data_IF_018928924739
#
_entry.id   IF_018928924739
#
_cell.length_a   1.000
_cell.length_b   1.000
_cell.length_c   1.000
_cell.angle_alpha   90.00
_cell.angle_beta   90.00
_cell.angle_gamma   90.00
#
_symmetry.space_group_name_H-M   'P 1'
#
loop_
_entity.id
_entity.type
_entity.pdbx_description
1 polymer ?
#
# COMPACT_ATOMS: atom_id res chain seq x y z
N UNK A 1 -30.37 4.94 -38.16
CA UNK A 1 -29.52 4.00 -37.41
C UNK A 1 -29.51 4.50 -35.59
N UNK A 2 -30.16 4.45 -35.16
CA UNK A 2 -29.88 5.12 -33.87
C UNK A 2 -28.87 4.13 -32.63
N UNK A 3 -27.60 4.83 -32.48
CA UNK A 3 -26.45 5.05 -31.04
C UNK A 3 -27.26 4.08 -30.53
N UNK A 4 -26.86 3.07 -29.79
CA UNK A 4 -27.63 2.41 -28.71
C UNK A 4 -26.63 3.09 -27.38
N UNK A 5 -27.53 3.49 -26.92
CA UNK A 5 -26.88 4.34 -25.33
C UNK A 5 -25.26 3.38 -25.05
N UNK A 6 -24.22 3.69 -24.67
CA UNK A 6 -23.01 3.39 -24.01
C UNK A 6 -23.36 3.51 -22.93
N UNK A 7 -23.49 2.86 -21.53
CA UNK A 7 -23.99 2.99 -20.42
C UNK A 7 -25.42 2.97 -19.76
N UNK A 8 -25.92 1.81 -19.22
CA UNK A 8 -27.23 2.41 -18.34
C UNK A 8 -26.82 3.19 -17.32
N UNK A 9 -27.17 3.92 -16.96
CA UNK A 9 -26.93 4.87 -15.27
C UNK A 9 -28.31 3.71 -14.53
N UNK A 10 -27.31 2.97 -13.51
CA UNK A 10 -27.60 2.47 -12.41
C UNK A 10 -27.89 3.81 -11.44
N UNK A 11 -28.92 4.05 -10.67
CA UNK A 11 -28.44 4.99 -9.64
C UNK A 11 -27.23 4.77 -8.64
N UNK A 12 -26.61 6.00 -9.22
CA UNK A 12 -25.32 6.21 -9.16
C UNK A 12 -24.94 6.48 -7.50
N UNK A 13 -24.14 5.11 -6.92
CA UNK A 13 -23.88 6.07 -5.45
C UNK A 13 -22.64 6.82 -5.74
N UNK A 14 -22.97 7.76 -5.77
CA UNK A 14 -21.52 8.84 -5.57
C UNK A 14 -20.46 7.92 -5.22
N UNK A 15 -19.55 7.96 -6.17
CA UNK A 15 -17.56 8.28 -6.41
C UNK A 15 -17.73 7.85 -4.76
N UNK A 16 -17.66 8.89 -3.56
CA UNK A 16 -17.36 8.80 -2.67
C UNK A 16 -17.51 7.86 -1.56
N UNK A 17 -18.72 6.97 -1.68
CA UNK A 17 -19.52 5.93 -1.28
C UNK A 17 -18.41 4.58 -1.14
N UNK A 18 -17.48 4.45 -1.96
CA UNK A 18 -16.22 3.80 -2.21
C UNK A 18 -15.31 3.71 -1.55
N UNK A 19 -15.20 4.95 -1.00
CA UNK A 19 -14.12 5.24 -0.13
C UNK A 19 -14.41 5.35 1.56
N UNK A 20 -13.25 4.99 2.63
CA UNK A 20 -13.84 5.24 3.89
C UNK A 20 -12.96 5.62 4.72
N UNK A 21 -13.41 5.73 6.01
CA UNK A 21 -13.04 6.57 7.26
C UNK A 21 -11.91 6.40 7.83
N UNK A 22 -11.54 4.87 7.86
CA UNK A 22 -10.91 3.70 8.71
C UNK A 22 -10.69 2.79 7.80
N UNK A 23 -9.48 1.79 8.12
CA UNK A 23 -9.29 0.51 7.76
C UNK A 23 -10.29 -0.31 7.90
N UNK A 24 -11.41 -0.19 9.08
CA UNK A 24 -12.34 -1.11 9.64
C UNK A 24 -13.21 -1.31 8.65
N UNK A 25 -13.40 0.11 7.85
CA UNK A 25 -14.46 0.81 6.93
C UNK A 25 -14.01 0.09 5.91
N UNK A 26 -12.76 0.04 5.17
CA UNK A 26 -12.10 0.07 3.99
C UNK A 26 -12.12 -1.83 4.48
N UNK A 27 -11.80 -2.40 4.87
CA UNK A 27 -11.99 -4.00 4.77
C UNK A 27 -13.35 -4.22 4.61
N UNK A 28 -14.11 -3.92 5.94
CA UNK A 28 -15.65 -4.42 5.26
C UNK A 28 -16.30 -3.88 4.06
N UNK A 29 -15.95 -2.70 3.24
CA UNK A 29 -16.54 -2.54 2.06
C UNK A 29 -15.77 -3.29 0.93
N UNK A 30 -14.36 -4.07 1.52
CA UNK A 30 -14.08 -4.67 0.31
C UNK A 30 -14.01 -6.04 0.56
N UNK A 31 -14.51 -6.89 1.41
CA UNK A 31 -15.09 -8.47 1.66
C UNK A 31 -16.48 -8.24 1.02
N UNK A 32 -17.41 -6.72 1.70
CA UNK A 32 -18.82 -6.92 1.19
C UNK A 32 -18.91 -7.09 -0.73
N UNK A 33 -17.81 -6.31 -1.27
CA UNK A 33 -17.42 -6.12 -2.78
C UNK A 33 -17.43 -7.43 -3.15
N UNK A 34 -16.36 -7.83 -2.68
CA UNK A 34 -16.08 -9.15 -3.19
C UNK A 34 -17.26 -10.62 -2.90
N UNK A 35 -17.87 -10.43 -1.81
CA UNK A 35 -19.21 -11.75 -1.57
C UNK A 35 -20.39 -11.28 -2.80
N UNK A 36 -20.49 -10.04 -2.90
CA UNK A 36 -21.33 -9.32 -3.55
C UNK A 36 -21.14 -10.11 -5.31
N UNK A 37 -19.83 -9.70 -5.58
CA UNK A 37 -19.55 -10.31 -6.96
C UNK A 37 -19.26 -11.87 -6.65
N UNK A 38 -19.37 -12.46 -6.03
CA UNK A 38 -19.54 -13.78 -5.40
C UNK A 38 -18.46 -14.46 -5.65
N UNK A 39 -17.19 -13.76 -5.13
CA UNK A 39 -15.79 -14.20 -5.14
C UNK A 39 -15.25 -14.74 -4.17
N UNK A 40 -14.22 -15.49 -4.24
CA UNK A 40 -13.85 -16.27 -2.60
C UNK A 40 -12.42 -14.92 -2.76
N UNK A 41 -12.82 -15.23 -1.30
CA UNK A 41 -11.49 -14.27 -0.45
C UNK A 41 -10.90 -15.44 0.64
N UNK A 42 -9.01 -15.02 0.47
CA UNK A 42 -8.45 -15.60 1.12
C UNK A 42 -7.80 -14.82 1.78
N UNK A 43 -7.89 -14.79 3.15
CA UNK A 43 -7.41 -14.24 4.63
C UNK A 43 -6.18 -14.54 5.38
N UNK A 44 -4.98 -13.02 5.37
CA UNK A 44 -3.99 -13.20 6.31
C UNK A 44 -3.87 -12.78 7.04
N UNK A 45 -3.68 -13.08 8.54
CA UNK A 45 -3.64 -12.29 9.88
C UNK A 45 -2.55 -11.58 9.91
N UNK A 46 -2.53 -10.26 10.52
CA UNK A 46 -1.24 -9.69 10.42
C UNK A 46 -1.12 -9.71 12.18
N UNK A 47 0.05 -10.15 12.55
CA UNK A 47 0.29 -10.60 13.49
C UNK A 47 0.01 -9.53 14.90
N UNK A 48 0.55 -8.31 14.58
CA UNK A 48 0.06 -6.65 14.97
C UNK A 48 -1.65 -6.61 14.88
N UNK A 49 -1.72 -5.96 16.21
CA UNK A 49 -3.04 -5.36 16.30
C UNK A 49 -3.28 -3.94 16.02
N UNK A 50 -4.20 -3.77 15.68
CA UNK A 50 -4.60 -1.82 15.49
C UNK A 50 -5.02 -1.15 16.88
N UNK A 51 -5.01 0.21 16.42
CA UNK A 51 -5.06 1.02 17.59
C UNK A 51 -6.68 1.02 18.43
N UNK A 52 -7.29 -0.11 17.96
CA UNK A 52 -8.59 -0.64 19.27
C UNK A 52 -8.28 -1.93 18.92
N UNK A 53 -7.08 -2.50 19.23
CA UNK A 53 -7.09 -3.96 19.71
C UNK A 53 -7.21 -5.21 18.85
N UNK A 54 -7.82 -4.65 17.13
CA UNK A 54 -8.63 -5.22 16.32
C UNK A 54 -7.72 -6.28 15.63
N UNK A 55 -8.34 -7.30 15.45
CA UNK A 55 -7.27 -8.01 14.48
C UNK A 55 -7.38 -7.17 12.85
N UNK A 56 -6.11 -7.24 12.41
CA UNK A 56 -5.97 -6.77 11.35
C UNK A 56 -5.34 -7.94 10.09
N UNK A 57 -5.45 -7.70 8.61
CA UNK A 57 -5.50 -8.64 7.82
C UNK A 57 -5.47 -8.24 6.38
N UNK A 58 -4.48 -9.16 5.56
CA UNK A 58 -4.79 -8.68 4.30
C UNK A 58 -5.77 -9.76 3.71
N UNK A 59 -6.16 -9.19 2.64
CA UNK A 59 -7.42 -10.40 2.09
C UNK A 59 -7.31 -9.74 0.71
N UNK A 60 -7.35 -11.31 -0.56
CA UNK A 60 -6.59 -11.61 -1.32
C UNK A 60 -8.16 -12.33 -2.19
N UNK A 61 -8.28 -11.79 -3.77
CA UNK A 61 -9.13 -12.53 -4.16
C UNK A 61 -8.24 -12.15 -5.48
N UNK A 62 -9.15 -13.92 -6.35
CA UNK A 62 -8.94 -13.95 -7.80
C UNK A 62 -9.77 -14.15 -8.47
N UNK A 63 -9.91 -12.95 -9.69
CA UNK A 63 -10.98 -13.16 -10.43
C UNK A 63 -9.97 -13.72 -11.50
N UNK A 64 -11.36 -14.11 -12.79
CA UNK A 64 -11.08 -15.10 -13.86
C UNK A 64 -11.10 -16.58 -13.82
N UNK A 65 -10.45 -16.81 -14.82
CA UNK A 65 -10.46 -18.39 -15.18
C UNK A 65 -9.24 -19.01 -13.98
N UNK A 66 -9.58 -20.42 -13.59
CA UNK A 66 -9.07 -20.64 -12.90
C UNK A 66 -7.17 -21.41 -14.07
N UNK A 67 -8.06 -21.88 -15.42
CA UNK A 67 -6.58 -22.31 -16.81
C UNK A 67 -6.25 -20.96 -16.90
N UNK A 68 -6.28 -19.58 -16.37
CA UNK A 68 -5.89 -18.14 -16.75
C UNK A 68 -4.08 -18.24 -17.02
N UNK A 69 -3.43 -17.93 -17.94
CA UNK A 69 -1.92 -18.20 -18.13
C UNK A 69 -1.39 -16.66 -17.97
N UNK A 70 -2.29 -15.77 -17.88
CA UNK A 70 -1.97 -14.35 -18.08
C UNK A 70 -2.16 -14.19 -16.30
N UNK A 71 -1.86 -13.23 -15.63
CA UNK A 71 -1.92 -12.23 -14.68
C UNK A 71 -1.70 -10.84 -14.26
N UNK A 72 -3.12 -9.92 -13.99
CA UNK A 72 -2.79 -8.45 -13.47
C UNK A 72 -3.21 -9.07 -12.27
N UNK A 73 -1.84 -8.43 -11.47
CA UNK A 73 -1.65 -8.00 -9.91
C UNK A 73 -2.03 -6.99 -9.72
N UNK A 74 -2.88 -6.42 -8.36
CA UNK A 74 -2.96 -4.95 -7.43
C UNK A 74 -2.65 -5.51 -6.05
N UNK A 75 -2.34 -4.60 -5.67
CA UNK A 75 -2.39 -4.29 -4.20
C UNK A 75 -2.64 -3.05 -4.02
N UNK A 76 -3.03 -3.10 -2.57
CA UNK A 76 -2.90 -1.56 -1.65
C UNK A 76 -2.61 -1.25 -0.69
N UNK A 77 -2.15 -0.37 -0.16
CA UNK A 77 -1.36 0.06 0.48
C UNK A 77 -0.44 -0.34 0.94
N UNK A 78 1.01 -0.26 -0.20
CA UNK A 78 2.24 -0.31 0.42
C UNK A 78 2.58 0.60 1.45
N UNK A 79 2.27 1.89 0.74
CA UNK A 79 2.23 2.57 2.59
C UNK A 79 0.95 2.38 2.91
N UNK A 80 0.44 1.95 3.85
CA UNK A 80 -0.50 1.92 4.87
C UNK A 80 -1.55 3.18 4.66
N UNK A 81 -0.83 3.91 5.06
CA UNK A 81 -2.05 5.59 5.18
C UNK A 81 -2.66 5.68 3.26
N UNK A 82 -1.83 5.77 2.48
CA UNK A 82 -1.99 5.54 1.17
C UNK A 82 -3.67 4.70 0.73
N UNK A 83 -3.79 3.61 1.89
CA UNK A 83 -4.39 2.64 1.69
C UNK A 83 -6.31 3.28 1.18
N UNK A 84 -6.62 4.02 1.92
CA UNK A 84 -7.72 4.66 1.48
C UNK A 84 -8.32 4.60 0.10
N UNK A 85 -7.37 5.52 -0.78
CA UNK A 85 -7.17 5.67 -2.34
C UNK A 85 -7.34 4.57 -2.92
N UNK A 86 -6.36 3.59 -2.54
CA UNK A 86 -6.67 2.06 -3.36
C UNK A 86 -7.20 1.56 -2.98
N UNK A 87 -7.71 1.61 -1.95
CA UNK A 87 -9.09 0.60 -1.18
C UNK A 87 -10.56 1.22 -2.04
N UNK A 88 -10.55 2.36 -2.00
CA UNK A 88 -11.92 3.04 -2.74
C UNK A 88 -12.15 2.80 -4.10
N UNK A 89 -10.52 2.83 -4.95
CA UNK A 89 -10.82 2.42 -6.42
C UNK A 89 -10.97 0.83 -6.30
N UNK A 90 -10.53 -0.25 -5.55
CA UNK A 90 -10.61 -1.39 -5.62
C UNK A 90 -12.08 -1.69 -5.65
N UNK A 91 -12.58 -1.39 -4.11
CA UNK A 91 -14.00 -1.27 -3.63
C UNK A 91 -14.88 -0.94 -5.28
N UNK A 92 -15.02 0.67 -5.69
CA UNK A 92 -15.15 0.53 -7.03
C UNK A 92 -15.38 0.24 -7.79
N UNK A 93 -14.02 -0.67 -8.38
CA UNK A 93 -13.67 -1.56 -9.50
C UNK A 93 -15.31 -2.92 -9.59
N UNK A 94 -15.06 -2.89 -8.43
CA UNK A 94 -15.61 -4.42 -7.88
C UNK A 94 -17.32 -4.25 -7.94
N UNK A 95 -17.54 -3.14 -7.51
CA UNK A 95 -18.92 -2.64 -7.30
C UNK A 95 -19.26 -1.95 -8.65
N UNK A 96 -18.79 -2.14 -9.59
CA UNK A 96 -19.38 -0.80 -10.79
C UNK A 96 -19.23 -2.46 -11.86
N UNK A 97 -18.91 -3.79 -11.97
CA UNK A 97 -18.83 -4.83 -12.04
C UNK A 97 -17.79 -4.75 -13.57
N UNK A 98 -17.28 -3.98 -13.78
CA UNK A 98 -15.96 -3.88 -14.70
C UNK A 98 -15.36 -5.08 -14.54
N UNK A 99 -14.99 -5.29 -13.70
CA UNK A 99 -14.09 -7.12 -13.64
C UNK A 99 -15.03 -8.19 -14.54
N UNK A 100 -15.76 -7.96 -14.65
CA UNK A 100 -17.15 -9.02 -15.88
C UNK A 100 -16.07 -8.70 -17.09
N UNK A 101 -15.36 -7.40 -17.47
CA UNK A 101 -14.91 -7.54 -18.84
C UNK A 101 -13.13 -7.71 -19.13
N UNK A 102 -12.62 -8.52 -17.99
CA UNK A 102 -11.75 -9.14 -18.20
C UNK A 102 -11.45 -10.33 -19.30
N UNK A 103 -10.48 -9.94 -20.09
CA UNK A 103 -10.00 -10.35 -21.28
C UNK A 103 -10.39 -12.80 -20.90
N UNK A 104 -10.61 -12.91 -21.83
CA UNK A 104 -10.58 -14.68 -22.32
C UNK A 104 -8.79 -14.98 -21.85
N UNK A 105 -8.06 -15.73 -21.02
CA UNK A 105 -7.36 -16.39 -20.33
C UNK A 105 -6.45 -15.04 -19.27
N UNK A 106 -6.53 -14.09 -19.29
CA UNK A 106 -6.77 -13.52 -18.20
C UNK A 106 -6.92 -13.40 -16.74
N UNK A 107 -6.20 -13.47 -15.56
CA UNK A 107 -6.97 -13.55 -14.34
C UNK A 107 -6.35 -11.75 -13.91
N UNK A 108 -7.27 -11.76 -13.01
CA UNK A 108 -6.91 -10.61 -11.82
C UNK A 108 -6.73 -11.06 -10.53
N UNK A 109 -5.52 -10.61 -9.68
CA UNK A 109 -5.36 -10.77 -8.21
C UNK A 109 -5.38 -9.35 -7.49
N UNK A 110 -6.16 -9.29 -6.92
CA UNK A 110 -6.34 -7.80 -6.19
C UNK A 110 -5.78 -8.43 -4.18
N UNK A 111 -5.07 -7.50 -3.52
CA UNK A 111 -4.46 -7.96 -2.66
C UNK A 111 -5.07 -6.32 -1.84
N UNK A 112 -5.67 -6.78 -0.80
CA UNK A 112 -6.15 -5.43 0.28
C UNK A 112 -6.21 -5.91 1.20
N UNK A 113 -4.98 -5.52 2.01
CA UNK A 113 -4.03 -4.48 2.00
C UNK A 113 -3.21 -5.19 2.31
N UNK A 114 -1.56 -4.78 1.59
CA UNK A 114 -0.36 -5.65 2.13
C UNK A 114 0.46 -5.24 3.07
N UNK A 115 -0.23 -3.54 3.44
CA UNK A 115 0.44 -3.58 4.69
C UNK A 115 -1.18 -3.01 5.34
N UNK A 116 -1.30 -3.91 5.98
CA UNK A 116 -2.48 -3.45 6.87
C UNK A 116 -2.19 -2.74 8.18
N UNK A 117 -1.47 -3.26 9.01
CA UNK A 117 -0.69 -2.65 10.29
C UNK A 117 -0.68 -0.99 10.07
N UNK A 118 0.09 -0.77 8.72
CA UNK A 118 0.51 0.80 8.83
C UNK A 118 -0.80 1.41 8.24
N UNK A 119 -1.63 0.54 7.24
CA UNK A 119 -3.42 1.38 7.00
C UNK A 119 -4.27 1.70 8.16
N UNK A 120 -4.54 0.79 9.12
CA UNK A 120 -4.77 0.98 10.64
C UNK A 120 -4.19 2.01 11.55
N UNK A 121 -2.54 2.05 11.32
CA UNK A 121 -2.41 3.00 12.65
C UNK A 121 -1.68 4.60 11.47
N UNK A 122 -2.31 4.67 10.65
CA UNK A 122 -2.26 5.60 9.57
C UNK A 122 -0.51 6.37 9.15
N UNK A 123 0.26 4.72 8.98
CA UNK A 123 1.37 4.82 9.04
C UNK A 123 1.79 4.80 7.73
N UNK A 124 3.36 5.30 6.85
CA UNK A 124 4.07 4.61 5.42
C UNK A 124 4.21 2.68 6.33
N UNK A 125 4.64 2.76 7.14
CA UNK A 125 5.64 1.71 7.09
C UNK A 125 4.59 0.30 7.91
N UNK A 126 5.24 -1.18 8.19
CA UNK A 126 4.79 -1.81 8.82
C UNK A 126 4.62 -1.61 10.51
N UNK A 127 4.40 -2.96 11.47
CA UNK A 127 4.49 -3.04 12.70
C UNK A 127 6.42 -2.53 13.23
N UNK A 128 7.21 -3.32 12.07
CA UNK A 128 8.65 -3.47 12.40
C UNK A 128 9.61 -2.24 12.04
N UNK A 129 8.60 -1.15 11.04
CA UNK A 129 8.91 0.50 11.20
C UNK A 129 9.51 -0.14 9.47
N UNK A 130 9.44 -0.73 9.14
CA UNK A 130 9.83 -1.25 7.27
C UNK A 130 8.82 -0.29 6.20
N UNK A 131 9.35 0.58 5.75
CA UNK A 131 8.66 0.94 4.35
C UNK A 131 9.15 -0.23 3.15
N UNK A 132 7.88 -0.82 3.08
CA UNK A 132 7.28 -2.04 1.59
C UNK A 132 8.16 -1.51 0.74
N UNK A 133 7.91 0.01 0.25
CA UNK A 133 8.08 0.01 -1.08
C UNK A 133 9.49 0.29 -1.63
N UNK A 134 10.64 0.17 -0.23
CA UNK A 134 11.83 0.13 -0.09
C UNK A 134 12.53 -1.35 0.26
N UNK A 135 11.64 -2.33 0.80
CA UNK A 135 11.95 -3.71 1.00
C UNK A 135 11.76 -4.83 -0.03
N UNK A 136 11.66 -4.48 -1.48
CA UNK A 136 11.45 -5.64 -2.24
C UNK A 136 13.11 -5.81 -2.67
N UNK A 137 13.47 -6.42 -2.03
CA UNK A 137 14.87 -7.30 -2.48
C UNK A 137 14.78 -8.55 -2.21
N UNK A 138 16.12 -9.22 -2.84
CA UNK A 138 16.09 -10.50 -3.08
C UNK A 138 16.89 -10.96 -1.38
N UNK A 139 16.22 -11.67 -0.15
CA UNK A 139 16.47 -12.09 0.38
C UNK A 139 17.12 -13.85 0.61
N UNK A 140 17.51 -14.00 -0.22
CA UNK A 140 18.41 -15.48 -0.71
C UNK A 140 19.71 -14.86 -0.91
N UNK A 141 20.01 -13.70 -1.10
CA UNK A 141 21.34 -13.00 -1.31
C UNK A 141 21.92 -11.69 0.05
N UNK A 142 23.21 -12.06 0.23
CA UNK A 142 23.46 -10.51 0.83
C UNK A 142 22.29 -9.52 0.54
N UNK A 143 22.45 -8.96 1.53
CA UNK A 143 21.75 -7.67 1.69
C UNK A 143 22.51 -6.21 0.96
N UNK A 144 22.17 -5.61 0.19
CA UNK A 144 23.02 -4.16 0.02
C UNK A 144 23.24 -3.34 1.23
N UNK A 145 24.75 -2.84 1.41
CA UNK A 145 24.89 -2.11 2.00
C UNK A 145 24.60 -0.65 1.88
N UNK A 146 24.24 0.08 2.78
CA UNK A 146 23.82 1.54 3.22
C UNK A 146 24.78 2.38 3.81
N UNK A 147 26.26 2.49 3.49
CA UNK A 147 27.41 3.45 4.71
C UNK A 147 26.74 4.68 4.72
N UNK A 148 26.17 5.30 3.35
CA UNK A 148 26.15 6.76 3.53
C UNK A 148 24.89 6.85 4.63
N UNK A 149 23.73 5.97 4.99
CA UNK A 149 22.65 5.82 6.08
C UNK A 149 23.64 5.52 7.21
N UNK A 150 24.59 4.61 7.56
CA UNK A 150 25.18 4.39 8.38
C UNK A 150 25.95 6.05 9.12
N UNK A 151 26.96 6.20 8.15
CA UNK A 151 27.11 7.84 8.82
C UNK A 151 25.86 9.28 9.09
N UNK A 152 25.12 8.83 8.36
CA UNK A 152 23.82 10.17 8.59
C UNK A 152 22.88 9.72 10.25
N UNK A 153 23.08 8.14 10.38
CA UNK A 153 22.43 7.20 11.60
C UNK A 153 21.90 8.25 12.39
N UNK A 154 22.85 8.79 13.52
CA UNK A 154 23.02 9.24 14.84
C UNK A 154 22.08 10.65 14.29
N UNK A 155 22.00 11.14 13.40
CA UNK A 155 21.58 12.73 13.22
C UNK A 155 19.79 12.49 12.50
N UNK A 156 19.95 11.07 11.83
CA UNK A 156 18.44 10.89 11.34
C UNK A 156 17.57 10.52 12.73
N UNK A 157 18.27 9.51 13.49
CA UNK A 157 17.67 8.95 14.85
C UNK A 157 18.26 9.22 15.68
N UNK A 158 17.76 10.13 16.37
CA UNK A 158 18.69 11.09 17.87
C UNK A 158 17.77 10.41 18.95
N UNK A 159 18.45 10.73 19.66
CA UNK A 159 17.92 10.10 21.07
C UNK A 159 16.94 10.92 21.89
N UNK A 160 17.11 12.38 21.30
CA UNK A 160 16.13 13.47 21.81
C UNK A 160 15.88 14.45 20.27
N UNK A 161 14.73 14.83 20.74
CA UNK A 161 13.94 15.57 19.33
C UNK A 161 13.56 17.22 19.88
N UNK A 162 14.68 17.83 20.03
CA UNK A 162 15.10 19.14 20.62
C UNK A 162 15.13 20.12 19.49
N UNK A 163 15.08 21.47 19.71
CA UNK A 163 15.78 22.38 18.73
C UNK A 163 17.28 21.94 17.97
N UNK A 164 18.28 21.78 19.45
CA UNK A 164 19.67 21.46 18.91
C UNK A 164 19.93 20.68 18.21
N UNK A 165 18.92 19.19 18.56
CA UNK A 165 19.15 17.97 17.57
C UNK A 165 18.67 18.06 16.11
N UNK A 166 17.22 19.08 16.04
CA UNK A 166 17.19 19.91 14.72
C UNK A 166 18.06 20.18 14.34
N UNK A 167 18.92 21.28 14.62
CA UNK A 167 20.00 22.40 14.06
C UNK A 167 21.38 21.36 13.63
N UNK A 168 21.73 20.37 14.72
CA UNK A 168 22.54 19.31 13.99
C UNK A 168 22.21 18.14 12.73
N UNK A 169 21.38 17.86 13.12
CA UNK A 169 20.68 17.13 11.76
C UNK A 169 20.79 18.40 10.51
N UNK A 170 20.24 19.35 10.55
CA UNK A 170 20.35 20.28 9.42
C UNK A 170 21.68 20.62 9.14
N UNK A 171 22.72 20.99 9.76
CA UNK A 171 24.21 21.06 9.83
C UNK A 171 24.77 19.93 8.91
N UNK A 172 24.84 18.38 9.31
CA UNK A 172 24.77 17.67 8.94
C UNK A 172 24.45 16.83 7.39
N UNK A 173 23.30 17.53 7.45
CA UNK A 173 22.31 16.98 5.99
C UNK A 173 23.24 18.15 5.13
N UNK A 174 23.51 19.17 5.66
CA UNK A 174 23.58 20.49 4.31
C UNK A 174 24.87 19.79 4.29
N UNK A 175 26.16 19.76 5.61
CA UNK A 175 27.81 19.37 5.22
C UNK A 175 27.42 18.40 4.11
N UNK A 176 26.51 17.15 3.88
CA UNK A 176 27.16 15.58 3.41
C UNK A 176 26.67 16.23 1.94
N UNK A 177 25.08 17.04 1.80
CA UNK A 177 24.80 17.76 0.61
C UNK A 177 26.27 18.20 -0.26
N UNK A 178 26.77 19.51 0.41
CA UNK A 178 27.55 20.13 -0.20
C UNK A 178 28.74 19.25 -0.64
N UNK A 179 29.00 18.03 0.19
CA UNK A 179 30.35 16.97 0.01
C UNK A 179 29.94 15.83 -1.37
N UNK A 180 28.83 15.38 -1.11
CA UNK A 180 28.09 14.31 -1.64
C UNK A 180 27.09 14.79 -2.88
N UNK A 181 26.50 15.75 -3.08
CA UNK A 181 25.09 15.87 -3.91
C UNK A 181 24.08 15.21 -3.17
N UNK A 182 22.95 16.45 -4.01
CA UNK A 182 21.45 16.00 -3.38
C UNK A 182 20.85 14.75 -3.77
N UNK A 183 21.57 14.13 -4.63
CA UNK A 183 21.14 12.71 -5.11
C UNK A 183 21.98 11.83 -4.35
N UNK A 184 22.89 11.81 -3.72
CA UNK A 184 23.17 11.04 -2.92
C UNK A 184 23.26 11.10 -1.51
N UNK A 185 22.92 12.08 -0.99
CA UNK A 185 21.98 12.69 0.28
C UNK A 185 20.99 11.54 0.27
N UNK A 186 19.72 11.94 -0.96
CA UNK A 186 18.68 11.36 -1.13
C UNK A 186 18.57 9.76 -1.03
N UNK A 187 19.72 9.47 -1.48
CA UNK A 187 19.94 8.00 -1.77
C UNK A 187 20.18 7.02 -0.23
N UNK A 188 21.10 7.96 0.37
CA UNK A 188 21.04 7.59 1.64
C UNK A 188 19.99 7.55 2.72
N UNK A 189 19.42 8.64 2.27
CA UNK A 189 18.16 8.21 3.61
C UNK A 189 17.06 7.75 2.83
N UNK A 190 16.67 7.56 2.28
CA UNK A 190 15.73 6.84 1.12
C UNK A 190 15.79 5.48 0.36
N UNK A 191 17.40 4.91 0.70
CA UNK A 191 17.26 3.78 -0.54
C UNK A 191 17.32 2.37 -0.16
N UNK A 192 16.45 2.66 1.23
CA UNK A 192 15.95 1.10 1.45
C UNK A 192 17.11 0.71 2.39
N UNK A 193 16.39 -1.00 2.69
CA UNK A 193 17.41 -1.67 3.45
C UNK A 193 17.17 -3.18 2.57
#
# INVERSE_FOLDING_TARGET
MVRAPLFRETPSMGAASYFARDYAEARRKFLAAAKTAGLKVTSFENPARGPAGETLHTDVIRIGSPAATRFVLTNTATHGVEGFCGSGATVGWLRSGEWKRLPRGVAMVMVHAINPHGFAWLRRVTEDNVDLNRNFQDFGKPLPENRAYDELHPVILTERWDDAAAARRAAAFEAFRTKHGAMELQRAISGGQ
#
